data_IF_327118656770
#
_entry.id   IF_327118656770
#
_cell.length_a   1.000
_cell.length_b   1.000
_cell.length_c   1.000
_cell.angle_alpha   90.00
_cell.angle_beta   90.00
_cell.angle_gamma   90.00
#
_symmetry.space_group_name_H-M   'P 1'
#
loop_
_entity.id
_entity.type
_entity.pdbx_description
1 polymer ?
#
# COMPACT_ATOMS: atom_id res chain seq x y z
N UNK A 1 -8.44 -11.00 8.28
CA UNK A 1 -6.96 -10.85 8.68
C UNK A 1 -6.02 -11.61 7.68
N UNK A 2 -4.77 -11.34 7.61
CA UNK A 2 -4.14 -12.43 6.57
C UNK A 2 -3.91 -13.70 7.03
N UNK A 3 -3.90 -14.64 6.25
CA UNK A 3 -3.33 -16.15 6.65
C UNK A 3 -2.07 -16.39 6.78
N UNK A 4 -1.34 -15.46 5.81
CA UNK A 4 0.20 -15.67 5.59
C UNK A 4 1.15 -14.56 6.73
N UNK A 5 0.15 -13.18 6.82
CA UNK A 5 1.03 -12.33 7.57
C UNK A 5 0.43 -11.95 9.01
N UNK A 6 0.80 -12.52 9.91
CA UNK A 6 0.30 -12.14 11.33
C UNK A 6 0.33 -11.15 11.91
N UNK A 7 -1.44 -10.56 12.33
CA UNK A 7 -1.58 -9.02 12.18
C UNK A 7 -2.15 -8.36 11.10
N UNK A 8 -1.27 -8.36 9.97
CA UNK A 8 -1.92 -7.45 8.99
C UNK A 8 -3.29 -7.65 8.44
N UNK A 9 -4.57 -6.75 8.18
CA UNK A 9 -5.34 -6.76 7.34
C UNK A 9 -5.45 -7.24 6.02
N UNK A 10 -5.47 -8.17 5.44
CA UNK A 10 -5.80 -8.51 4.40
C UNK A 10 -6.95 -7.64 3.65
N UNK A 11 -8.04 -7.80 3.88
CA UNK A 11 -9.00 -6.91 2.86
C UNK A 11 -10.23 -6.03 3.87
N UNK A 12 -10.30 -4.95 3.62
CA UNK A 12 -11.13 -4.13 4.31
C UNK A 12 -12.14 -3.12 3.27
N UNK A 13 -12.63 -2.74 4.16
CA UNK A 13 -13.62 -1.56 2.96
C UNK A 13 -13.98 -0.44 4.17
N UNK A 14 -14.04 0.72 3.48
CA UNK A 14 -14.15 2.40 4.48
C UNK A 14 -15.30 2.83 3.50
N UNK A 15 -16.30 2.83 4.49
CA UNK A 15 -17.06 4.26 3.78
C UNK A 15 -16.57 5.68 4.26
N UNK A 16 -15.99 6.09 3.28
CA UNK A 16 -15.28 7.53 3.68
C UNK A 16 -16.08 8.78 3.01
N UNK A 17 -17.06 8.77 2.29
CA UNK A 17 -17.83 9.63 2.24
C UNK A 17 -19.45 9.28 1.99
N UNK A 18 -20.39 10.00 2.69
CA UNK A 18 -21.39 9.96 2.29
C UNK A 18 -22.37 11.68 2.23
N UNK A 19 -23.31 11.47 1.24
CA UNK A 19 -23.75 12.66 1.24
C UNK A 19 -24.97 12.25 0.01
N UNK A 20 -25.95 13.34 0.62
CA UNK A 20 -27.50 12.34 -0.13
C UNK A 20 -27.81 14.66 -0.63
N UNK A 21 -28.48 14.12 -2.04
CA UNK A 21 -29.32 15.24 -2.82
C UNK A 21 -31.08 15.16 -2.46
N UNK A 22 -31.54 15.75 -3.69
CA UNK A 22 -33.15 15.72 -3.64
C UNK A 22 -33.63 14.64 -3.91
N UNK A 23 -32.65 13.89 -4.47
CA UNK A 23 -33.22 12.34 -5.62
C UNK A 23 -32.63 11.43 -5.01
N UNK A 24 -31.10 11.60 -4.14
CA UNK A 24 -30.20 10.21 -4.10
C UNK A 24 -29.72 10.03 -2.72
N UNK A 25 -28.66 9.14 -2.22
CA UNK A 25 -27.69 8.87 -1.56
C UNK A 25 -26.29 8.54 -1.93
N UNK A 26 -25.65 9.27 -2.12
CA UNK A 26 -24.23 8.61 -2.60
C UNK A 26 -23.40 8.73 -1.49
N UNK A 27 -22.62 7.03 -1.70
CA UNK A 27 -21.80 6.53 -0.77
C UNK A 27 -20.61 5.80 -1.40
N UNK A 28 -19.74 6.72 -1.26
CA UNK A 28 -17.84 6.53 -1.69
C UNK A 28 -17.27 5.49 -0.47
N UNK A 29 -16.53 4.22 -0.98
CA UNK A 29 -16.36 3.37 -0.37
C UNK A 29 -15.30 2.94 -1.15
N UNK A 30 -13.86 3.14 -0.19
CA UNK A 30 -12.76 2.51 -0.72
C UNK A 30 -12.47 0.80 -0.02
N UNK A 31 -12.45 0.22 -0.68
CA UNK A 31 -12.46 -1.43 -1.11
C UNK A 31 -10.82 -1.71 -1.21
N UNK A 32 -10.26 -2.38 -0.28
CA UNK A 32 -8.86 -2.19 -0.38
C UNK A 32 -8.56 -4.17 -0.22
N UNK A 33 -7.57 -4.75 -0.97
CA UNK A 33 -7.02 -5.66 -0.64
C UNK A 33 -6.01 -6.44 -1.08
N UNK A 34 -4.91 -7.54 -0.32
CA UNK A 34 -3.85 -7.70 -0.62
C UNK A 34 -4.25 -8.78 -1.51
N UNK A 35 -5.16 -9.68 -1.43
CA UNK A 35 -5.56 -10.44 -2.74
C UNK A 35 -6.52 -9.85 -3.43
N UNK A 36 -6.35 -9.83 -4.98
CA UNK A 36 -7.27 -9.34 -6.00
C UNK A 36 -8.46 -10.17 -5.82
N UNK A 37 -8.50 -11.25 -6.05
CA UNK A 37 -10.16 -11.96 -6.03
C UNK A 37 -10.70 -11.78 -4.84
N UNK A 38 -10.26 -11.35 -3.64
CA UNK A 38 -11.04 -11.14 -2.42
C UNK A 38 -11.34 -9.36 -2.88
N UNK A 39 -10.78 -8.23 -2.72
CA UNK A 39 -10.85 -7.01 -3.50
C UNK A 39 -12.42 -7.60 -4.55
N UNK A 40 -12.09 -8.15 -5.17
CA UNK A 40 -13.58 -8.64 -6.28
C UNK A 40 -14.64 -8.95 -5.75
N UNK A 41 -14.43 -9.52 -5.36
CA UNK A 41 -15.52 -10.46 -4.01
C UNK A 41 -16.37 -9.54 -3.32
N UNK A 42 -15.55 -8.41 -3.08
CA UNK A 42 -15.96 -7.51 -1.47
C UNK A 42 -17.00 -6.31 -2.63
N UNK A 43 -16.39 -6.19 -3.42
CA UNK A 43 -17.41 -5.02 -5.07
C UNK A 43 -18.25 -6.00 -5.06
N UNK A 44 -18.13 -7.39 -5.31
CA UNK A 44 -19.68 -7.88 -6.26
C UNK A 44 -20.77 -8.07 -5.26
N UNK A 45 -20.37 -7.99 -3.92
CA UNK A 45 -21.29 -7.97 -2.57
C UNK A 45 -22.13 -6.64 -2.72
N UNK A 46 -21.54 -5.37 -2.95
CA UNK A 46 -21.55 -4.44 -2.91
C UNK A 46 -22.73 -3.98 -4.16
N UNK A 47 -22.51 -4.41 -5.05
CA UNK A 47 -23.01 -4.59 -6.11
C UNK A 47 -24.56 -5.22 -6.11
N UNK A 48 -24.12 -6.60 -5.85
CA UNK A 48 -25.15 -7.01 -5.43
C UNK A 48 -26.59 -6.81 -4.77
N UNK A 49 -26.17 -6.35 -3.57
CA UNK A 49 -26.75 -5.57 -2.26
C UNK A 49 -27.67 -4.07 -2.54
N UNK A 50 -26.60 -3.38 -3.70
CA UNK A 50 -27.43 -2.18 -4.35
C UNK A 50 -28.30 -2.34 -5.49
N UNK A 51 -28.20 -3.63 -6.38
CA UNK A 51 -28.92 -3.50 -6.88
C UNK A 51 -30.23 -4.05 -6.46
N UNK A 52 -30.50 -5.09 -5.68
CA UNK A 52 -31.57 -5.35 -4.93
C UNK A 52 -32.04 -4.20 -4.18
N UNK A 53 -31.68 -3.08 -3.70
CA UNK A 53 -32.31 -2.19 -3.65
C UNK A 53 -32.73 -1.23 -4.26
N UNK A 54 -32.62 -1.40 -5.72
CA UNK A 54 -32.89 -0.68 -6.89
C UNK A 54 -31.54 0.61 -6.87
N UNK A 55 -30.90 0.47 -6.19
CA UNK A 55 -29.79 1.56 -6.64
C UNK A 55 -28.61 1.02 -7.73
N UNK A 56 -27.50 1.79 -8.20
CA UNK A 56 -26.44 1.38 -8.72
C UNK A 56 -25.07 1.28 -8.38
N UNK A 57 -24.00 0.79 -8.61
CA UNK A 57 -22.60 0.68 -8.33
C UNK A 57 -21.28 1.05 -9.46
N UNK A 58 -20.74 2.27 -9.38
CA UNK A 58 -19.53 2.22 -10.07
C UNK A 58 -18.46 1.85 -9.59
N UNK A 59 -17.90 1.31 -10.09
CA UNK A 59 -16.21 0.70 -9.77
C UNK A 59 -15.44 1.53 -10.85
N UNK A 60 -14.37 1.96 -10.00
CA UNK A 60 -13.19 2.70 -10.58
C UNK A 60 -11.81 3.04 -9.49
N UNK A 61 -10.86 3.04 -10.14
CA UNK A 61 -9.79 3.55 -9.54
C UNK A 61 -9.11 2.03 -9.26
N UNK A 62 -9.46 0.82 -9.96
CA UNK A 62 -8.68 -0.51 -9.29
C UNK A 62 -7.37 -0.99 -9.80
N UNK A 63 -6.54 -0.93 -8.69
CA UNK A 63 -5.13 -1.29 -9.06
C UNK A 63 -4.76 -2.58 -7.94
N UNK A 64 -3.56 -3.20 -8.95
CA UNK A 64 -3.40 -4.47 -8.22
C UNK A 64 -2.49 -4.14 -6.65
N UNK A 65 -2.71 -5.52 -5.89
CA UNK A 65 -1.95 -5.29 -4.15
C UNK A 65 -0.13 -6.18 -5.21
N UNK A 66 0.41 -5.62 -4.16
CA UNK A 66 1.97 -5.57 -3.97
C UNK A 66 2.07 -6.73 -3.23
N UNK A 67 2.21 -7.86 -3.84
CA UNK A 67 2.74 -9.09 -2.99
C UNK A 67 3.92 -9.26 -2.75
N UNK A 68 4.14 -9.85 -1.31
CA UNK A 68 5.79 -10.12 -0.83
C UNK A 68 6.29 -10.79 -1.85
N UNK A 69 7.39 -10.29 -2.08
CA UNK A 69 8.40 -11.22 -2.72
C UNK A 69 9.31 -11.75 -1.29
N UNK A 70 9.21 -12.86 -1.71
CA UNK A 70 10.50 -13.80 -0.78
C UNK A 70 12.25 -13.63 -1.02
N UNK A 71 12.46 -13.60 -2.52
CA UNK A 71 13.63 -13.39 -2.78
C UNK A 71 13.47 -11.52 -3.12
N UNK A 72 14.72 -11.18 -2.42
CA UNK A 72 14.84 -9.84 -3.28
C UNK A 72 16.28 -9.63 -3.01
N UNK A 73 17.20 -9.52 -3.92
CA UNK A 73 18.59 -8.94 -3.78
C UNK A 73 18.74 -7.73 -3.77
N UNK A 74 17.71 -6.82 -4.32
CA UNK A 74 17.39 -5.54 -4.17
C UNK A 74 17.39 -4.77 -2.16
N UNK A 75 16.27 -5.83 -1.50
CA UNK A 75 15.70 -5.49 -0.42
C UNK A 75 17.09 -5.99 0.51
N UNK A 76 17.44 -7.16 0.54
CA UNK A 76 18.58 -7.70 1.19
C UNK A 76 20.16 -6.58 1.02
N UNK A 77 20.45 -6.13 -0.05
CA UNK A 77 21.46 -5.04 -0.30
C UNK A 77 21.03 -3.87 0.88
N UNK A 78 19.57 -3.08 0.62
CA UNK A 78 19.04 -2.40 1.48
C UNK A 78 19.69 -2.36 2.91
N UNK A 79 19.26 -3.71 3.46
CA UNK A 79 19.23 -4.41 4.79
C UNK A 79 20.46 -4.39 5.06
N UNK A 80 21.46 -4.82 4.71
CA UNK A 80 22.81 -4.39 4.71
C UNK A 80 23.39 -2.70 5.14
N UNK A 81 23.52 -2.10 3.87
CA UNK A 81 23.63 -0.73 4.06
C UNK A 81 22.97 -0.13 5.21
N UNK A 82 21.37 -0.27 5.69
CA UNK A 82 20.82 0.72 6.69
C UNK A 82 21.59 -0.46 7.89
N UNK A 83 21.72 -1.87 8.29
CA UNK A 83 22.55 -2.73 9.24
C UNK A 83 24.03 -1.44 8.99
N UNK A 84 24.55 -1.45 8.22
CA UNK A 84 25.94 -0.68 8.56
C UNK A 84 25.87 0.49 9.04
N UNK A 85 25.33 1.46 8.86
CA UNK A 85 24.90 2.83 8.50
C UNK A 85 24.34 3.28 10.01
N UNK A 86 23.66 2.30 10.68
CA UNK A 86 22.92 2.63 11.85
C UNK A 86 22.68 1.36 12.67
N UNK A 87 23.59 0.83 12.47
CA UNK A 87 23.73 -0.40 13.59
C UNK A 87 23.27 -1.44 14.19
N UNK A 88 21.83 -1.47 13.64
CA UNK A 88 20.77 -2.59 13.82
C UNK A 88 19.88 -2.93 12.63
N UNK A 89 18.93 -4.44 12.35
CA UNK A 89 18.57 -4.12 11.19
C UNK A 89 17.39 -3.36 10.92
N UNK A 90 17.26 -2.74 9.85
CA UNK A 90 15.68 -2.28 9.47
C UNK A 90 14.26 -3.50 9.80
N UNK A 91 13.37 -2.54 10.26
CA UNK A 91 12.24 -3.03 10.28
C UNK A 91 11.21 -3.41 8.62
N UNK A 92 11.13 -4.97 8.57
CA UNK A 92 10.49 -5.17 6.65
C UNK A 92 9.16 -5.19 7.45
N UNK A 93 8.51 -4.53 6.54
CA UNK A 93 7.01 -5.14 6.97
C UNK A 93 6.25 -4.64 5.82
N UNK A 94 4.86 -5.19 5.32
CA UNK A 94 3.59 -5.72 4.32
C UNK A 94 2.93 -4.42 5.55
N UNK A 95 2.29 -3.22 4.82
CA UNK A 95 1.52 -2.45 5.16
C UNK A 95 -0.17 -2.39 4.31
N UNK A 96 -1.39 -1.97 4.98
CA UNK A 96 -2.05 -2.52 4.50
C UNK A 96 -2.99 -0.88 3.61
N UNK A 97 -1.76 -0.89 2.97
CA UNK A 97 -2.16 0.33 2.42
C UNK A 97 -1.85 0.31 0.64
N UNK A 98 -2.25 1.37 -0.41
CA UNK A 98 -1.59 1.62 -1.85
C UNK A 98 -0.34 1.71 -1.78
N UNK A 99 0.32 1.06 -2.19
CA UNK A 99 1.40 1.83 -3.27
C UNK A 99 1.97 1.39 -4.38
N UNK A 100 2.43 2.12 -5.60
CA UNK A 100 2.80 1.53 -6.74
C UNK A 100 2.99 0.83 -7.35
N UNK A 101 4.39 0.13 -6.67
CA UNK A 101 4.94 -0.72 -6.81
C UNK A 101 4.16 -2.35 -7.12
N UNK A 102 2.82 -1.92 -6.35
CA UNK A 102 2.17 -3.05 -6.73
C UNK A 102 1.65 -3.26 -8.25
N UNK A 103 1.06 -1.53 -8.74
CA UNK A 103 1.36 -1.27 -10.70
C UNK A 103 2.64 -1.58 -11.03
N UNK A 104 3.90 -1.45 -11.06
CA UNK A 104 5.18 -1.27 -11.43
C UNK A 104 4.63 -2.95 -11.57
N UNK A 105 5.33 -3.93 -10.63
CA UNK A 105 5.50 -5.36 -10.31
C UNK A 105 4.37 -6.00 -11.52
N UNK A 106 2.68 -5.67 -11.60
CA UNK A 106 2.06 -6.13 -12.21
C UNK A 106 2.78 -5.69 -14.05
N UNK A 107 3.03 -4.70 -14.43
CA UNK A 107 3.71 -4.08 -15.23
C UNK A 107 4.76 -4.77 -16.13
N UNK A 108 5.64 -5.20 -14.98
CA UNK A 108 6.91 -5.38 -15.22
C UNK A 108 7.44 -6.78 -14.92
N UNK A 109 6.98 -8.13 -15.21
CA UNK A 109 7.40 -9.45 -14.37
C UNK A 109 8.46 -9.49 -14.02
N UNK A 110 9.20 -9.65 -12.70
CA UNK A 110 10.59 -9.92 -12.54
C UNK A 110 11.35 -8.62 -12.05
N UNK A 111 10.29 -7.54 -11.97
CA UNK A 111 10.94 -6.47 -11.23
C UNK A 111 11.06 -6.33 -9.18
N UNK A 112 12.12 -6.30 -9.05
CA UNK A 112 12.94 -6.10 -8.10
C UNK A 112 12.56 -4.91 -7.75
N UNK A 113 11.72 -4.77 -6.46
CA UNK A 113 11.41 -3.44 -6.07
C UNK A 113 11.41 -3.37 -4.91
N UNK A 114 11.64 -2.26 -3.76
CA UNK A 114 11.35 -1.82 -2.62
C UNK A 114 11.02 -0.74 -2.25
N UNK A 115 9.90 -0.50 -1.54
CA UNK A 115 9.45 0.81 -1.11
C UNK A 115 10.41 1.40 0.41
N UNK A 116 11.03 2.46 0.16
CA UNK A 116 11.75 2.79 1.51
C UNK A 116 11.12 4.52 1.64
N UNK A 117 11.28 5.34 2.41
CA UNK A 117 11.11 6.35 3.30
C UNK A 117 11.44 6.67 4.32
N UNK A 118 11.03 7.90 4.39
CA UNK A 118 11.72 8.89 5.72
C UNK A 118 10.17 8.75 6.88
N UNK A 119 10.51 8.99 8.24
CA UNK A 119 9.22 8.63 8.92
C UNK A 119 8.39 10.07 8.26
N UNK A 120 7.11 9.53 8.10
CA UNK A 120 5.79 11.21 8.25
C UNK A 120 4.71 10.63 9.23
N UNK A 121 4.52 11.45 9.51
CA UNK A 121 3.32 11.81 10.64
C UNK A 121 2.06 12.91 10.01
N UNK A 122 0.68 12.28 10.35
CA UNK A 122 -0.41 12.47 9.68
C UNK A 122 -0.76 13.26 8.52
N UNK A 123 -0.12 12.27 7.48
CA UNK A 123 -0.29 12.27 6.08
C UNK A 123 -1.43 12.14 5.54
N UNK A 124 -1.82 13.05 4.63
CA UNK A 124 -3.05 13.56 4.01
C UNK A 124 -3.97 14.09 4.97
N UNK A 125 -3.09 14.87 5.57
CA UNK A 125 -4.51 15.73 6.52
C UNK A 125 -3.57 16.94 6.33
N UNK A 126 -3.94 18.20 7.07
CA UNK A 126 -3.41 19.33 6.76
C UNK A 126 -2.37 20.08 7.78
N UNK A 127 -2.03 18.69 8.77
CA UNK A 127 -1.36 18.59 9.78
C UNK A 127 0.40 17.83 9.23
N UNK A 128 0.26 17.76 8.12
CA UNK A 128 1.30 16.78 7.79
C UNK A 128 2.62 17.04 7.95
N UNK A 129 3.48 16.43 8.33
CA UNK A 129 4.71 16.70 9.10
C UNK A 129 6.03 15.76 8.64
N UNK A 130 7.10 16.01 8.04
CA UNK A 130 8.35 15.22 7.66
C UNK A 130 9.49 15.13 8.62
N UNK A 131 10.06 14.55 9.16
CA UNK A 131 11.06 14.27 10.46
C UNK A 131 12.52 14.42 9.42
N UNK A 132 13.06 15.71 9.26
CA UNK A 132 13.76 16.10 9.14
C UNK A 132 15.14 15.31 9.20
N UNK A 133 15.95 14.47 10.51
CA UNK A 133 16.68 14.08 10.29
C UNK A 133 16.56 12.25 10.08
N UNK A 134 15.38 12.02 9.76
CA UNK A 134 15.12 10.82 8.80
C UNK A 134 15.03 10.72 7.69
N UNK A 135 14.35 11.57 7.15
CA UNK A 135 15.22 12.43 5.98
C UNK A 135 16.37 12.12 5.17
N UNK A 136 17.04 12.54 5.90
CA UNK A 136 18.74 12.29 5.68
C UNK A 136 19.30 11.22 6.50
N UNK A 137 18.74 10.10 6.70
CA UNK A 137 18.82 9.04 6.87
C UNK A 137 18.47 8.17 6.12
N UNK A 138 17.52 8.29 5.37
CA UNK A 138 17.07 7.36 4.01
C UNK A 138 17.85 8.69 2.89
N UNK A 139 18.43 9.79 2.90
CA UNK A 139 19.24 10.19 2.08
C UNK A 139 20.60 9.42 1.41
N UNK A 140 21.13 9.07 2.97
CA UNK A 140 22.48 8.52 2.79
C UNK A 140 22.71 7.11 2.17
N UNK A 141 21.47 6.13 2.94
CA UNK A 141 21.11 4.72 2.59
C UNK A 141 20.83 4.65 1.06
N UNK A 142 20.13 5.59 0.46
CA UNK A 142 19.73 5.79 -1.04
C UNK A 142 21.24 5.94 -1.33
N UNK A 143 22.18 6.77 -1.32
CA UNK A 143 22.76 7.14 -2.17
C UNK A 143 23.90 5.82 -1.93
N UNK A 144 24.09 5.33 -0.74
CA UNK A 144 25.41 4.64 -0.58
C UNK A 144 24.60 2.86 -1.16
N UNK A 145 23.46 2.49 -1.05
CA UNK A 145 22.50 2.02 -1.83
C UNK A 145 23.00 2.11 -3.64
N UNK A 146 22.92 2.75 -4.24
CA UNK A 146 23.43 3.18 -5.74
C UNK A 146 24.77 3.26 -5.68
N UNK A 147 25.55 3.51 -5.18
CA UNK A 147 26.78 3.03 -5.15
C UNK A 147 27.81 1.55 -5.22
N UNK A 148 26.58 0.88 -4.15
CA UNK A 148 26.66 -0.83 -4.42
C UNK A 148 26.38 -1.36 -5.75
N UNK A 149 25.15 -1.07 -6.07
CA UNK A 149 24.57 -1.97 -7.19
C UNK A 149 25.19 -1.67 -8.50
N UNK A 150 25.68 -3.00 -9.32
CA UNK A 150 26.20 -3.07 -10.20
C UNK A 150 25.57 -3.03 -11.13
#
# INVERSE_FOLDING_TARGET
MSADIEGLVQTSSNLGALSTTETEVLAGSGVRSSIGSQKDLVSDRMVSLLEQLGGSVVINGSYPGWAYCKESPLRDLLVEVFTEQYGHEPKIEAIHAGLECGMFADKLPGLDCVSIGPDLEEIHTCREKLHIASTQRVWKMLVETLARMK
#
